data_IF_231103259859
#
_entry.id   IF_231103259859
#
_cell.length_a   1.000
_cell.length_b   1.000
_cell.length_c   1.000
_cell.angle_alpha   90.00
_cell.angle_beta   90.00
_cell.angle_gamma   90.00
#
_symmetry.space_group_name_H-M   'P 1'
#
loop_
_entity.id
_entity.type
_entity.pdbx_description
1 polymer ?
#
# COMPACT_ATOMS: atom_id res chain seq x y z
N UNK A 1 -5.43 -0.61 34.06
CA UNK A 1 -5.55 -1.49 33.03
C UNK A 1 -5.04 -0.71 31.31
N UNK A 2 -4.65 -1.15 30.94
CA UNK A 2 -4.41 0.01 29.31
C UNK A 2 -5.80 -0.24 29.08
N UNK A 3 -6.51 1.05 28.20
CA UNK A 3 -7.04 0.66 27.32
C UNK A 3 -7.19 -0.21 26.06
N UNK A 4 -8.16 -1.17 25.87
CA UNK A 4 -8.35 -1.88 24.40
C UNK A 4 -9.54 -1.55 23.30
N UNK A 5 -9.04 -1.91 22.27
CA UNK A 5 -10.13 -1.78 21.00
C UNK A 5 -10.72 -3.14 20.46
N UNK A 6 -11.99 -3.59 20.28
CA UNK A 6 -12.30 -4.60 19.03
C UNK A 6 -12.15 -3.92 17.79
N UNK A 7 -11.74 -4.95 17.40
CA UNK A 7 -10.89 -4.87 15.73
C UNK A 7 -11.99 -5.19 15.16
N UNK A 8 -12.45 -5.17 14.35
CA UNK A 8 -13.22 -6.04 12.93
C UNK A 8 -12.56 -5.68 11.73
N UNK A 9 -11.74 -6.91 11.26
CA UNK A 9 -11.21 -7.54 9.89
C UNK A 9 -11.94 -7.81 8.38
N UNK A 10 -12.46 -6.87 7.64
CA UNK A 10 -13.29 -7.23 6.43
C UNK A 10 -12.60 -7.76 5.24
N UNK A 11 -12.29 -9.00 4.83
CA UNK A 11 -11.76 -9.85 4.03
C UNK A 11 -10.82 -10.31 4.58
N UNK A 12 -10.67 -10.77 5.96
CA UNK A 12 -9.64 -11.82 6.53
C UNK A 12 -9.38 -12.96 6.00
N UNK A 13 -9.76 -13.54 4.82
CA UNK A 13 -8.98 -15.04 4.46
C UNK A 13 -8.35 -13.96 2.97
N UNK A 14 -8.14 -13.01 2.58
CA UNK A 14 -7.49 -12.76 1.57
C UNK A 14 -6.06 -12.30 1.78
N UNK A 15 -5.15 -11.98 1.40
CA UNK A 15 -4.09 -11.37 1.29
C UNK A 15 -3.37 -10.79 2.03
N UNK A 16 -3.97 -9.43 2.27
CA UNK A 16 -4.00 -8.15 2.73
C UNK A 16 -4.88 -8.34 4.23
N UNK A 17 -5.87 -9.11 4.37
CA UNK A 17 -7.13 -9.22 6.03
C UNK A 17 -5.53 -9.86 6.42
N UNK A 18 -5.39 -11.31 6.07
CA UNK A 18 -4.32 -12.01 6.44
C UNK A 18 -3.22 -11.27 7.46
N UNK A 19 -2.78 -10.72 6.48
CA UNK A 19 -1.70 -9.94 7.28
C UNK A 19 -1.66 -8.52 7.80
N UNK A 20 -3.09 -7.81 7.79
CA UNK A 20 -3.53 -7.37 8.55
C UNK A 20 -3.61 -7.79 10.19
N UNK A 21 -4.01 -8.85 10.00
CA UNK A 21 -4.14 -9.28 11.30
C UNK A 21 -2.92 -10.71 12.33
N UNK A 22 -1.60 -10.63 11.21
CA UNK A 22 -0.31 -10.65 11.90
C UNK A 22 0.30 -9.53 12.17
N UNK A 23 -0.11 -8.30 11.16
CA UNK A 23 0.58 -7.17 11.74
C UNK A 23 -0.06 -6.45 13.32
N UNK A 24 -0.97 -7.00 13.51
CA UNK A 24 -1.65 -6.34 14.64
C UNK A 24 -1.32 -7.37 15.80
N UNK A 25 -1.01 -8.71 15.90
CA UNK A 25 -0.47 -9.50 16.23
C UNK A 25 1.57 -8.98 17.02
N UNK A 26 1.73 -8.64 15.64
CA UNK A 26 3.25 -8.36 15.60
C UNK A 26 3.78 -6.99 16.54
N UNK A 27 3.15 -6.42 16.33
CA UNK A 27 3.11 -4.98 16.81
C UNK A 27 2.20 -4.75 18.41
N UNK A 28 1.87 -5.94 18.68
CA UNK A 28 1.05 -5.84 20.03
C UNK A 28 0.17 -4.57 20.08
N UNK A 29 -0.65 -4.44 18.77
CA UNK A 29 -2.14 -3.37 18.91
C UNK A 29 -2.95 -4.27 19.97
N UNK A 30 -3.25 -2.83 20.65
CA UNK A 30 -3.80 -3.02 21.86
C UNK A 30 -5.43 -3.19 21.66
N UNK A 31 -5.40 -4.58 20.93
CA UNK A 31 -6.80 -5.31 20.56
C UNK A 31 -7.61 -5.64 21.98
N UNK A 32 -8.98 -5.63 22.45
CA UNK A 32 -9.78 -6.74 22.88
C UNK A 32 -10.28 -8.11 22.16
N UNK A 33 -11.65 -7.64 21.51
CA UNK A 33 -11.78 -8.76 20.96
C UNK A 33 -11.36 -8.53 18.99
N UNK A 34 -11.27 -10.01 18.11
CA UNK A 34 -10.90 -9.52 16.88
C UNK A 34 -12.00 -10.14 15.98
N UNK A 35 -12.64 -9.50 15.16
CA UNK A 35 -13.40 -10.18 14.25
C UNK A 35 -13.23 -10.20 13.35
N UNK A 36 -12.85 -11.93 12.63
CA UNK A 36 -13.02 -12.42 11.42
C UNK A 36 -13.82 -11.69 10.63
N UNK A 37 -14.18 -10.80 9.40
CA UNK A 37 -15.05 -11.03 8.58
C UNK A 37 -14.80 -11.39 7.29
N UNK A 38 -15.67 -12.35 6.86
CA UNK A 38 -15.41 -12.41 4.84
C UNK A 38 -17.74 -12.51 4.54
N UNK A 39 -17.37 -13.08 3.16
CA UNK A 39 -18.68 -13.33 3.08
C UNK A 39 -19.09 -14.67 3.60
N UNK A 40 -20.25 -14.70 2.73
CA UNK A 40 -21.03 -16.17 3.32
C UNK A 40 -20.56 -17.43 2.92
N UNK A 41 -19.76 -17.59 2.06
CA UNK A 41 -18.83 -18.58 1.29
C UNK A 41 -17.48 -18.88 2.08
N UNK A 42 -17.24 -18.15 2.64
CA UNK A 42 -15.71 -18.33 4.04
C UNK A 42 -15.81 -18.46 5.06
N UNK A 43 -17.40 -18.28 5.65
CA UNK A 43 -17.71 -18.78 7.03
C UNK A 43 -17.16 -19.94 7.54
N UNK A 44 -16.94 -19.78 8.86
CA UNK A 44 -16.07 -21.27 9.39
C UNK A 44 -14.84 -21.44 8.88
N UNK A 45 -14.24 -20.84 8.20
CA UNK A 45 -12.55 -21.07 7.58
C UNK A 45 -12.17 -20.35 9.54
N UNK A 46 -10.97 -20.72 9.09
CA UNK A 46 -10.09 -20.45 10.32
C UNK A 46 -9.21 -19.65 9.67
N UNK A 47 -8.55 -18.56 10.64
CA UNK A 47 -7.25 -17.37 10.08
C UNK A 47 -6.60 -17.62 11.29
N UNK A 48 -5.13 -17.23 11.12
CA UNK A 48 -4.40 -16.88 12.55
C UNK A 48 -3.94 -15.29 12.84
N UNK A 49 -4.42 -15.69 14.24
CA UNK A 49 -3.86 -14.38 14.84
C UNK A 49 -3.10 -14.39 15.84
N UNK A 50 -1.87 -14.11 15.57
CA UNK A 50 -0.75 -14.18 16.78
C UNK A 50 -0.70 -15.97 17.21
N UNK A 51 -0.97 -16.10 18.49
CA UNK A 51 -1.05 -18.02 18.98
C UNK A 51 -2.23 -18.42 18.82
N UNK A 52 -3.36 -17.30 18.19
CA UNK A 52 -4.23 -17.96 18.25
C UNK A 52 -5.30 -18.18 17.19
N UNK A 53 -6.08 -18.70 16.48
CA UNK A 53 -7.26 -19.18 15.51
C UNK A 53 -8.25 -18.13 15.82
N UNK A 54 -8.36 -17.73 14.95
CA UNK A 54 -9.87 -17.33 14.71
C UNK A 54 -10.65 -17.61 13.61
N UNK A 55 -12.34 -17.79 14.23
CA UNK A 55 -12.95 -18.35 12.85
C UNK A 55 -13.98 -17.39 12.29
N UNK A 56 -13.70 -17.53 10.99
CA UNK A 56 -14.54 -16.45 10.22
C UNK A 56 -15.99 -16.52 10.13
N UNK A 57 -16.56 -15.10 10.61
CA UNK A 57 -18.19 -14.84 10.58
C UNK A 57 -18.03 -13.92 9.37
N UNK A 58 -19.24 -14.54 8.94
CA UNK A 58 -20.41 -13.84 8.13
C UNK A 58 -20.45 -12.32 8.23
N UNK A 59 -19.90 -11.43 7.03
CA UNK A 59 -20.05 -9.81 7.24
C UNK A 59 -21.66 -9.65 7.17
N UNK A 60 -22.78 -10.17 6.63
CA UNK A 60 -23.29 -9.88 6.07
C UNK A 60 -24.79 -9.88 7.72
N UNK A 61 -24.11 -10.44 8.12
CA UNK A 61 -24.60 -10.76 9.73
C UNK A 61 -24.30 -10.02 10.99
N UNK A 62 -23.13 -9.44 11.03
CA UNK A 62 -22.15 -8.73 11.61
C UNK A 62 -22.57 -7.70 12.28
N UNK A 63 -22.84 -7.30 13.31
CA UNK A 63 -23.44 -6.32 14.20
C UNK A 63 -21.88 -5.30 14.24
N UNK A 64 -21.84 -4.26 13.60
CA UNK A 64 -20.48 -2.97 13.63
C UNK A 64 -20.67 -2.43 15.00
N UNK A 65 -21.68 -2.44 15.94
CA UNK A 65 -21.75 -2.06 17.14
C UNK A 65 -20.57 -2.64 17.98
N UNK A 66 -20.49 -4.14 17.91
CA UNK A 66 -19.27 -4.66 18.53
C UNK A 66 -17.67 -3.84 18.40
N UNK A 67 -17.12 -3.63 17.21
CA UNK A 67 -15.91 -3.50 16.93
C UNK A 67 -15.74 -0.97 17.06
N UNK A 68 -15.16 -0.78 17.63
CA UNK A 68 -14.25 0.63 17.39
C UNK A 68 -13.81 0.61 15.94
N UNK A 69 -13.21 -0.50 15.47
CA UNK A 69 -11.97 -0.22 14.44
C UNK A 69 -12.53 -0.83 13.26
N UNK A 70 -12.50 -0.88 12.08
CA UNK A 70 -13.04 -1.83 11.18
C UNK A 70 -11.22 -1.67 10.27
N UNK A 71 -10.86 -2.50 9.73
CA UNK A 71 -10.41 -2.72 8.99
C UNK A 71 -10.24 -3.37 7.36
N UNK A 72 -10.72 -2.87 6.35
CA UNK A 72 -11.73 -3.03 5.31
C UNK A 72 -10.56 -3.63 3.77
N UNK A 73 -10.79 -4.72 3.55
CA UNK A 73 -10.18 -5.46 2.61
C UNK A 73 -10.23 -6.35 1.45
N UNK A 74 -11.84 -6.31 1.36
CA UNK A 74 -12.75 -6.72 0.62
C UNK A 74 -13.36 -6.35 -0.82
N UNK A 75 -12.48 -5.77 -1.19
CA UNK A 75 -12.76 -4.91 -2.36
C UNK A 75 -13.74 -4.30 -2.54
N UNK A 76 -13.58 -2.51 -3.52
CA UNK A 76 -14.32 -1.48 -3.46
C UNK A 76 -16.35 -1.66 -3.45
N UNK A 77 -16.47 -2.54 -3.88
CA UNK A 77 -18.40 -2.77 -3.72
C UNK A 77 -18.33 -2.99 -2.48
N UNK A 78 -17.72 -3.84 -1.48
CA UNK A 78 -18.10 -4.18 -0.17
C UNK A 78 -17.59 -3.18 0.41
N UNK A 79 -16.80 -2.27 0.37
CA UNK A 79 -16.62 -1.08 1.01
C UNK A 79 -17.63 -0.43 0.92
N UNK A 80 -18.43 -0.34 -0.39
CA UNK A 80 -19.36 1.25 -0.29
C UNK A 80 -20.10 0.64 0.25
N UNK A 81 -20.45 -0.40 0.12
CA UNK A 81 -22.05 -1.07 0.80
C UNK A 81 -21.59 -0.92 2.57
N UNK A 82 -20.68 -1.74 3.25
CA UNK A 82 -20.88 -1.91 4.64
C UNK A 82 -19.78 -0.63 5.43
N UNK A 83 -18.66 -0.24 4.99
CA UNK A 83 -18.14 1.52 5.43
C UNK A 83 -19.30 2.24 5.78
N UNK A 84 -19.85 2.61 5.17
CA UNK A 84 -21.19 3.53 5.69
C UNK A 84 -21.86 2.68 7.08
N UNK A 85 -22.02 1.55 7.10
CA UNK A 85 -23.07 0.71 7.69
C UNK A 85 -22.03 0.77 9.57
N UNK A 86 -20.63 0.18 8.92
CA UNK A 86 -20.06 0.29 10.16
C UNK A 86 -20.00 1.82 10.87
N UNK A 87 -19.53 2.94 9.82
CA UNK A 87 -19.46 4.20 10.77
C UNK A 87 -20.31 4.97 10.97
N UNK A 88 -21.57 4.33 11.32
CA UNK A 88 -22.94 4.53 11.50
C UNK A 88 -23.35 3.95 12.43
N UNK A 89 -22.60 2.81 12.89
CA UNK A 89 -22.45 2.40 14.12
C UNK A 89 -21.85 2.80 15.02
N UNK A 90 -20.81 3.58 14.62
CA UNK A 90 -19.39 4.32 15.58
C UNK A 90 -18.08 3.73 15.78
N UNK A 91 -17.85 2.35 14.28
CA UNK A 91 -17.05 1.68 14.12
C UNK A 91 -16.14 2.84 13.05
N UNK A 92 -14.75 3.19 13.62
CA UNK A 92 -14.27 4.19 12.14
C UNK A 92 -13.56 3.18 11.57
N UNK A 93 -13.84 3.32 10.47
CA UNK A 93 -13.27 2.59 9.07
C UNK A 93 -12.15 3.03 8.76
N UNK A 94 -11.26 2.05 8.36
CA UNK A 94 -10.05 2.21 7.85
C UNK A 94 -9.57 1.54 6.53
N UNK A 95 -10.11 2.18 5.23
CA UNK A 95 -10.43 1.50 3.93
C UNK A 95 -9.41 1.40 3.19
N UNK A 96 -8.86 -0.19 2.84
CA UNK A 96 -7.86 -0.06 1.86
C UNK A 96 -8.62 -0.50 0.61
N UNK A 97 -9.14 -0.09 0.70
CA UNK A 97 -10.13 -0.09 -1.65
C UNK A 97 -9.44 1.06 -1.75
N UNK A 98 -10.13 0.80 -3.25
CA UNK A 98 -9.77 2.53 -4.30
C UNK A 98 -11.63 2.96 -3.79
N UNK A 99 -12.31 2.45 -3.00
CA UNK A 99 -13.46 3.49 -3.04
C UNK A 99 -13.94 4.85 -2.63
N UNK A 100 -13.35 4.99 -1.45
CA UNK A 100 -13.11 6.63 -1.23
C UNK A 100 -11.99 7.36 -0.80
N UNK A 101 -11.00 6.67 -2.07
CA UNK A 101 -9.70 7.47 -1.85
C UNK A 101 -10.19 9.31 -2.38
N UNK A 102 -10.88 9.06 -3.12
CA UNK A 102 -11.09 10.77 -4.30
C UNK A 102 -12.14 11.62 -3.45
N UNK A 103 -13.21 11.10 -2.51
CA UNK A 103 -14.04 11.53 -1.86
C UNK A 103 -13.28 12.60 -0.86
N UNK A 104 -13.71 14.36 -1.31
CA UNK A 104 -13.26 15.22 -0.50
C UNK A 104 -13.00 15.13 0.99
N UNK A 105 -14.17 14.78 1.49
CA UNK A 105 -14.35 14.54 2.77
C UNK A 105 -13.89 13.54 3.55
N UNK A 106 -13.15 12.65 3.02
CA UNK A 106 -13.01 11.75 3.56
C UNK A 106 -10.80 11.45 3.53
N UNK A 107 -10.73 11.57 4.46
CA UNK A 107 -8.92 11.37 4.19
C UNK A 107 -8.39 10.72 3.74
N UNK A 108 -7.07 10.67 2.92
CA UNK A 108 -6.51 9.63 2.65
C UNK A 108 -5.18 9.82 3.00
N UNK A 109 -4.38 8.73 3.99
CA UNK A 109 -3.60 9.14 4.72
C UNK A 109 -2.26 7.82 4.73
N UNK A 110 -1.07 8.02 4.29
CA UNK A 110 0.31 8.00 4.76
C UNK A 110 0.70 8.45 6.12
N UNK A 111 0.72 7.75 7.11
CA UNK A 111 1.34 8.02 8.62
C UNK A 111 2.38 9.03 8.42
N UNK A 112 3.48 8.45 7.98
CA UNK A 112 4.43 9.30 7.57
C UNK A 112 4.62 10.30 7.14
N UNK A 113 3.70 10.56 6.09
CA UNK A 113 3.00 11.98 4.74
C UNK A 113 2.56 13.00 5.75
N UNK A 114 1.40 12.59 5.95
CA UNK A 114 0.20 13.16 6.44
C UNK A 114 -0.65 13.08 7.49
N UNK A 115 0.05 12.75 8.70
CA UNK A 115 -0.72 11.79 10.15
C UNK A 115 -1.44 13.37 10.60
N UNK A 116 -1.99 14.06 10.48
CA UNK A 116 -2.77 15.61 10.64
C UNK A 116 -4.33 15.51 10.54
N UNK A 117 -3.92 14.60 8.84
CA UNK A 117 -5.19 14.75 7.84
C UNK A 117 -6.44 13.29 8.62
N UNK A 118 -5.50 12.67 9.64
CA UNK A 118 -6.51 11.32 10.91
C UNK A 118 -7.86 12.23 11.05
N UNK A 119 -7.44 13.59 11.48
CA UNK A 119 -8.36 14.41 12.33
C UNK A 119 -9.67 13.79 11.79
N UNK A 120 -10.05 14.50 10.59
CA UNK A 120 -10.57 14.57 9.35
C UNK A 120 -11.53 13.27 9.31
N UNK A 121 -11.44 12.35 10.10
CA UNK A 121 -12.39 10.93 10.10
C UNK A 121 -13.95 11.32 10.61
N UNK A 122 -13.41 12.35 11.60
CA UNK A 122 -15.18 12.67 11.99
C UNK A 122 -15.98 12.85 11.33
N UNK A 123 -15.97 13.47 9.70
CA UNK A 123 -16.82 14.06 8.86
C UNK A 123 -17.41 12.77 8.48
N UNK A 124 -17.05 11.50 8.37
CA UNK A 124 -17.42 10.32 7.68
C UNK A 124 -17.53 8.90 8.64
N UNK A 125 -16.22 9.01 9.49
CA UNK A 125 -16.31 7.64 10.13
C UNK A 125 -15.47 7.13 9.34
N UNK A 126 -14.82 7.20 8.45
CA UNK A 126 -13.74 6.69 7.63
C UNK A 126 -12.56 7.36 6.82
N UNK A 127 -11.56 6.51 7.03
CA UNK A 127 -10.00 7.19 6.85
C UNK A 127 -9.62 6.14 5.49
N UNK A 128 -9.36 6.62 4.23
CA UNK A 128 -8.84 5.75 3.11
C UNK A 128 -6.97 5.51 3.28
N UNK A 129 -6.91 4.14 2.88
CA UNK A 129 -5.84 3.58 2.65
C UNK A 129 -5.03 4.09 1.33
N UNK A 130 -4.00 4.58 1.11
CA UNK A 130 -3.58 4.88 -0.27
C UNK A 130 -3.41 3.56 -1.39
N UNK A 131 -3.59 4.01 -2.52
CA UNK A 131 -2.84 2.75 -3.38
C UNK A 131 -1.06 2.42 -3.07
N UNK A 132 -0.96 1.34 -3.28
CA UNK A 132 0.61 0.38 -2.76
C UNK A 132 1.64 1.52 -3.66
N UNK A 133 1.79 1.27 -4.56
CA UNK A 133 2.70 2.36 -5.07
C UNK A 133 3.07 3.79 -5.05
N UNK A 134 1.91 4.68 -4.84
CA UNK A 134 1.34 5.49 -4.05
C UNK A 134 2.75 5.80 -2.86
N UNK A 135 1.77 5.03 -1.83
CA UNK A 135 2.75 5.11 -0.43
C UNK A 135 3.83 4.88 -0.36
N UNK A 136 4.63 3.81 -0.69
CA UNK A 136 6.17 3.59 -0.75
C UNK A 136 6.76 4.92 -1.95
N UNK A 137 6.21 5.52 -2.67
CA UNK A 137 6.83 6.34 -3.12
C UNK A 137 6.74 7.70 -2.64
N UNK A 138 5.60 8.21 -1.61
CA UNK A 138 5.73 9.22 -0.84
C UNK A 138 6.11 9.09 0.46
N UNK A 139 6.30 7.99 0.72
CA UNK A 139 7.45 8.10 2.20
C UNK A 139 8.55 8.06 1.74
N UNK A 140 9.09 7.61 0.92
CA UNK A 140 10.77 7.84 0.49
C UNK A 140 10.76 9.27 -0.13
N UNK A 141 9.56 10.41 -0.54
CA UNK A 141 9.64 11.98 -1.57
C UNK A 141 9.40 12.74 -0.21
N UNK A 142 8.81 12.38 0.93
CA UNK A 142 8.43 13.12 1.75
C UNK A 142 9.61 14.27 2.39
N UNK A 143 10.27 13.26 2.86
CA UNK A 143 11.84 14.21 3.97
C UNK A 143 12.54 14.99 2.74
N UNK A 144 12.45 14.62 1.17
CA UNK A 144 13.44 15.68 0.62
C UNK A 144 12.05 17.07 -0.13
N UNK A 145 10.51 16.36 -0.54
CA UNK A 145 9.74 17.28 -0.21
C UNK A 145 9.65 18.61 0.81
N UNK A 146 9.83 17.88 1.76
CA UNK A 146 9.48 19.29 2.97
C UNK A 146 10.56 19.62 3.00
N UNK A 147 12.37 19.44 2.67
CA UNK A 147 13.37 20.47 2.47
C UNK A 147 13.60 21.42 1.72
N UNK A 148 12.79 20.64 -0.04
CA UNK A 148 13.11 21.76 -1.15
C UNK A 148 12.43 21.40 -2.17
N UNK A 149 11.21 20.98 -1.47
CA UNK A 149 10.00 20.81 -2.24
C UNK A 149 10.41 20.12 -3.66
N UNK A 150 9.21 19.52 -4.18
CA UNK A 150 9.17 18.48 -5.59
C UNK A 150 8.16 19.51 -5.98
N UNK A 151 8.69 19.47 -7.77
CA UNK A 151 7.76 20.26 -8.76
C UNK A 151 7.46 19.20 -10.07
N UNK A 152 8.10 17.75 -9.74
CA UNK A 152 7.52 17.16 -10.76
C UNK A 152 8.74 15.64 -10.96
N UNK A 153 7.57 14.85 -10.61
CA UNK A 153 7.77 13.21 -10.35
C UNK A 153 7.20 12.54 -11.92
N UNK A 154 8.85 11.96 -12.48
CA UNK A 154 8.70 10.35 -13.58
C UNK A 154 8.68 9.53 -12.48
N UNK A 155 8.11 8.50 -12.49
CA UNK A 155 7.81 6.89 -11.89
C UNK A 155 7.79 6.00 -12.75
N UNK A 156 8.49 4.82 -13.24
CA UNK A 156 8.23 3.75 -13.28
C UNK A 156 7.96 2.54 -12.37
N UNK A 157 6.83 2.18 -12.49
CA UNK A 157 7.17 1.28 -11.26
C UNK A 157 6.78 -0.16 -11.48
N UNK A 158 7.84 -1.50 -11.31
CA UNK A 158 7.78 -2.75 -11.27
C UNK A 158 6.79 -3.17 -10.43
N UNK A 159 5.35 -3.52 -10.58
CA UNK A 159 4.48 -4.73 -9.18
C UNK A 159 4.31 -5.53 -9.48
N UNK A 160 5.29 -6.64 -8.15
CA UNK A 160 4.87 -8.05 -7.96
C UNK A 160 2.88 -8.29 -8.08
N UNK A 161 2.61 -9.36 -8.54
CA UNK A 161 1.75 -10.07 -8.62
C UNK A 161 0.60 -9.98 -7.71
N UNK A 162 1.49 -10.14 -6.79
CA UNK A 162 0.48 -10.52 -5.14
C UNK A 162 -0.36 -8.85 -4.68
N UNK A 163 -0.14 -7.71 -5.92
CA UNK A 163 -1.45 -6.82 -5.61
C UNK A 163 -2.67 -6.93 -6.29
N UNK A 164 -2.44 -7.96 -7.34
CA UNK A 164 -3.94 -8.53 -7.93
C UNK A 164 -4.45 -9.37 -6.96
N UNK A 165 -4.07 -10.21 -6.34
CA UNK A 165 -4.58 -11.16 -4.96
C UNK A 165 -3.87 -12.93 -5.41
N UNK A 166 -4.55 -13.68 -4.52
CA UNK A 166 -3.95 -14.83 -4.41
C UNK A 166 -3.75 -15.72 -6.05
N UNK A 167 -4.87 -14.94 -7.10
CA UNK A 167 -4.95 -16.18 -8.23
C UNK A 167 -3.89 -15.92 -8.77
N UNK A 168 -3.39 -14.28 -8.81
CA UNK A 168 -2.70 -13.76 -9.29
C UNK A 168 -1.28 -14.74 -8.87
N UNK A 169 -0.64 -14.68 -8.02
CA UNK A 169 0.44 -15.64 -7.57
C UNK A 169 0.25 -16.85 -7.84
N UNK A 170 -0.86 -17.83 -7.65
CA UNK A 170 -0.99 -18.46 -8.28
C UNK A 170 -1.13 -18.88 -10.11
N UNK A 171 -1.50 -17.86 -10.42
CA UNK A 171 -1.56 -17.87 -12.25
C UNK A 171 0.46 -17.94 -12.28
N UNK A 172 1.07 -17.23 -11.77
CA UNK A 172 2.52 -16.95 -11.96
C UNK A 172 3.28 -18.22 -11.47
N UNK A 173 2.89 -18.63 -10.58
CA UNK A 173 3.65 -20.08 -10.25
C UNK A 173 3.16 -21.46 -11.32
N UNK A 174 2.32 -21.39 -11.71
CA UNK A 174 2.04 -22.60 -12.82
C UNK A 174 2.11 -21.95 -14.22
N UNK A 175 2.04 -20.99 -13.66
CA UNK A 175 3.06 -20.67 -15.52
C UNK A 175 4.16 -20.94 -15.39
N UNK A 176 5.06 -20.34 -14.76
CA UNK A 176 6.43 -20.31 -14.60
C UNK A 176 6.93 -22.27 -14.61
N UNK A 177 5.40 -22.94 -13.65
CA UNK A 177 6.51 -24.19 -13.70
C UNK A 177 6.31 -25.33 -15.04
N UNK A 178 5.06 -24.48 -15.30
CA UNK A 178 4.45 -25.65 -16.85
C UNK A 178 5.68 -24.96 -17.76
N UNK A 179 6.03 -24.06 -18.32
CA UNK A 179 6.88 -23.28 -18.89
C UNK A 179 7.87 -23.75 -18.92
N UNK A 180 8.90 -23.95 -17.57
CA UNK A 180 10.42 -24.88 -17.50
C UNK A 180 9.80 -26.41 -17.97
N UNK A 181 8.44 -26.83 -17.99
CA UNK A 181 8.14 -28.53 -18.37
C UNK A 181 7.97 -28.35 -19.71
N UNK A 182 8.01 -27.50 -20.59
CA UNK A 182 7.78 -27.67 -21.68
C UNK A 182 6.19 -27.55 -22.32
N UNK A 183 5.61 -27.33 -21.42
CA UNK A 183 3.70 -27.63 -21.34
C UNK A 183 3.08 -26.04 -21.49
N UNK A 184 1.92 -26.31 -22.35
CA UNK A 184 1.44 -24.93 -22.82
C UNK A 184 0.90 -24.50 -21.30
N UNK A 185 0.81 -23.13 -21.46
CA UNK A 185 0.30 -22.29 -20.32
C UNK A 185 -1.23 -21.49 -20.43
N UNK A 186 -2.01 -21.15 -19.81
CA UNK A 186 -3.45 -20.21 -19.73
C UNK A 186 -2.87 -18.97 -19.09
N UNK A 187 -3.59 -17.90 -19.61
CA UNK A 187 -3.80 -16.30 -18.84
C UNK A 187 -5.12 -16.52 -18.61
N UNK A 188 -5.36 -16.18 -17.01
CA UNK A 188 -6.96 -16.36 -16.36
C UNK A 188 -6.91 -14.75 -15.83
N UNK A 189 -5.80 -14.46 -15.10
CA UNK A 189 -6.13 -13.68 -14.09
C UNK A 189 -5.39 -12.44 -15.46
N UNK A 190 -4.39 -12.49 -15.86
CA UNK A 190 -3.84 -11.49 -17.00
C UNK A 190 -4.17 -11.62 -18.46
N UNK A 191 -4.21 -10.27 -19.62
CA UNK A 191 -4.48 -10.98 -20.62
C UNK A 191 -3.41 -11.10 -21.10
N UNK A 192 -1.65 -11.19 -20.67
CA UNK A 192 -0.82 -12.00 -21.60
C UNK A 192 -0.09 -12.94 -20.47
N UNK A 193 0.66 -13.71 -20.86
CA UNK A 193 1.59 -14.12 -19.91
C UNK A 193 2.53 -13.55 -19.11
N UNK A 194 2.60 -13.71 -17.87
CA UNK A 194 3.01 -12.88 -16.68
C UNK A 194 4.57 -13.69 -16.40
N UNK A 195 4.99 -15.04 -16.53
CA UNK A 195 5.92 -15.83 -16.25
C UNK A 195 6.79 -15.21 -17.37
N UNK A 196 8.05 -14.95 -16.80
CA UNK A 196 9.43 -14.50 -17.76
C UNK A 196 9.01 -13.23 -18.41
N UNK A 197 7.95 -12.59 -18.16
CA UNK A 197 7.66 -11.30 -19.12
C UNK A 197 7.10 -9.76 -18.16
N UNK A 198 7.35 -8.58 -18.48
CA UNK A 198 6.58 -7.26 -18.55
C UNK A 198 5.56 -6.94 -19.04
N UNK A 199 3.96 -6.81 -18.42
CA UNK A 199 3.29 -6.31 -18.86
C UNK A 199 3.00 -5.13 -18.47
N UNK A 200 3.37 -3.77 -19.18
CA UNK A 200 2.94 -2.30 -19.41
C UNK A 200 1.06 -1.94 -19.17
N UNK A 201 0.90 -2.85 -18.14
CA UNK A 201 -0.73 -2.67 -18.18
C UNK A 201 -0.85 -2.82 -16.60
N UNK A 202 -1.83 -1.78 -16.01
CA UNK A 202 -2.43 -2.49 -14.61
C UNK A 202 -3.38 -1.30 -14.46
N UNK A 203 -4.90 -2.77 -14.29
CA UNK A 203 -5.84 -1.82 -13.91
C UNK A 203 -6.66 -1.19 -15.63
N UNK A 204 -7.66 -0.89 -15.79
CA UNK A 204 -8.12 -0.52 -17.06
C UNK A 204 -7.84 0.97 -17.59
N UNK A 205 -7.42 0.79 -19.16
CA UNK A 205 -7.54 1.84 -19.56
C UNK A 205 -8.14 3.18 -19.41
N UNK A 206 -8.02 4.42 -19.32
CA UNK A 206 -8.58 5.47 -19.69
C UNK A 206 -8.47 6.54 -20.94
N UNK A 207 -9.22 7.60 -20.93
CA UNK A 207 -9.36 7.94 -22.40
C UNK A 207 -8.27 8.83 -22.98
N UNK A 208 -7.48 8.98 -21.61
CA UNK A 208 -5.96 9.65 -21.90
C UNK A 208 -4.82 9.14 -22.19
N UNK A 209 -5.34 7.60 -22.05
CA UNK A 209 -4.28 6.80 -22.72
C UNK A 209 -3.59 5.91 -21.33
N UNK A 210 -3.32 6.71 -19.96
CA UNK A 210 -2.81 6.17 -19.17
C UNK A 210 -4.14 5.09 -18.55
N UNK A 211 -3.59 3.51 -17.52
CA UNK A 211 -3.94 3.53 -17.19
C UNK A 211 -4.65 3.83 -15.58
N UNK A 212 -5.69 3.27 -14.88
CA UNK A 212 -6.23 4.09 -13.77
C UNK A 212 -5.26 3.78 -12.53
N UNK A 213 -4.61 2.23 -13.09
CA UNK A 213 -3.55 2.60 -12.17
C UNK A 213 -2.03 3.61 -12.08
N UNK A 214 -2.28 4.32 -12.87
CA UNK A 214 -0.84 5.30 -13.34
C UNK A 214 -1.85 6.50 -12.48
N UNK A 215 -3.03 6.85 -12.93
CA UNK A 215 -3.95 7.81 -12.74
C UNK A 215 -3.94 8.09 -10.97
N UNK A 216 -4.31 6.65 -10.32
CA UNK A 216 -4.23 7.05 -8.92
C UNK A 216 -2.74 7.62 -8.32
N UNK A 217 -1.68 7.03 -8.97
CA UNK A 217 -0.08 7.66 -8.07
C UNK A 217 -0.48 9.53 -8.29
N UNK A 218 -0.81 10.02 -9.67
CA UNK A 218 -1.13 11.23 -9.97
C UNK A 218 -2.35 11.69 -8.76
N UNK A 219 -3.30 11.33 -8.58
CA UNK A 219 -4.67 11.72 -8.20
C UNK A 219 -4.26 11.86 -6.31
N UNK A 220 -3.94 10.45 -6.07
CA UNK A 220 -3.29 10.40 -4.62
C UNK A 220 -1.63 11.33 -4.21
N UNK A 221 -0.96 11.48 -5.02
CA UNK A 221 0.39 12.09 -4.70
C UNK A 221 -0.33 13.27 -4.28
N UNK A 222 -1.20 14.20 -4.90
CA UNK A 222 -1.42 15.47 -5.12
C UNK A 222 -2.51 15.83 -3.63
N UNK A 223 -3.38 14.42 -3.28
CA UNK A 223 -4.28 14.50 -2.10
C UNK A 223 -3.62 14.51 -0.86
N UNK A 224 -2.39 13.48 -1.06
CA UNK A 224 -1.98 13.55 0.30
C UNK A 224 -0.67 14.22 0.51
N UNK A 225 0.16 15.25 -0.58
CA UNK A 225 1.17 16.15 -0.37
C UNK A 225 0.11 17.66 0.03
N UNK A 226 -1.00 17.35 -0.37
CA UNK A 226 -2.19 18.71 -0.39
C UNK A 226 -1.09 19.86 -1.23
N UNK A 227 -0.87 19.14 -2.66
CA UNK A 227 -0.14 19.99 -3.91
C UNK A 227 -0.96 19.89 -4.83
N UNK A 228 -1.76 20.72 -5.38
CA UNK A 228 -2.32 20.78 -6.43
C UNK A 228 -1.56 20.98 -8.20
N UNK A 229 -0.28 21.60 -7.42
CA UNK A 229 1.04 22.06 -8.35
C UNK A 229 2.09 21.26 -8.80
N UNK A 230 1.91 19.96 -7.90
CA UNK A 230 3.02 18.67 -8.12
C UNK A 230 2.31 17.83 -9.29
N UNK A 231 3.67 17.83 -10.19
CA UNK A 231 3.65 17.27 -11.56
C UNK A 231 3.43 15.96 -11.50
N UNK A 232 2.79 14.90 -11.78
CA UNK A 232 3.17 13.44 -11.67
C UNK A 232 2.80 12.46 -12.82
N UNK A 233 3.88 11.73 -13.73
CA UNK A 233 4.16 11.03 -14.82
C UNK A 233 4.30 10.01 -14.64
N UNK A 234 3.42 9.00 -14.37
CA UNK A 234 3.70 7.42 -13.99
C UNK A 234 3.54 6.52 -15.29
N UNK A 235 4.41 5.17 -15.22
CA UNK A 235 3.94 4.18 -16.14
C UNK A 235 3.88 3.21 -15.29
N UNK A 236 2.86 2.45 -15.07
CA UNK A 236 2.69 1.26 -14.23
C UNK A 236 2.89 -0.26 -15.04
N UNK A 237 3.81 -1.10 -14.33
CA UNK A 237 4.34 -2.33 -15.40
C UNK A 237 4.43 -3.70 -14.15
N UNK A 238 3.35 -4.52 -14.53
CA UNK A 238 3.24 -5.67 -13.72
C UNK A 238 4.53 -6.47 -14.34
N UNK A 239 5.41 -6.76 -13.34
CA UNK A 239 6.49 -7.96 -13.26
C UNK A 239 6.16 -9.06 -12.84
N UNK A 240 7.13 -10.27 -12.90
CA UNK A 240 6.93 -11.77 -12.27
C UNK A 240 7.63 -12.13 -11.05
N UNK A 241 7.29 -10.85 -10.24
CA UNK A 241 7.90 -11.09 -8.65
C UNK A 241 6.78 -11.89 -7.82
N UNK A 242 6.82 -12.25 -7.12
CA UNK A 242 5.31 -12.50 -6.06
C UNK A 242 5.22 -11.71 -5.14
N UNK A 243 6.36 -10.98 -4.63
CA UNK A 243 5.91 -9.89 -3.31
C UNK A 243 6.68 -8.90 -3.63
N UNK A 244 6.31 -7.35 -3.06
CA UNK A 244 7.63 -6.40 -3.18
C UNK A 244 7.77 -5.67 -4.31
N UNK A 245 6.78 -4.03 -4.21
CA UNK A 245 7.33 -3.33 -5.51
C UNK A 245 8.64 -3.06 -5.64
N UNK A 246 9.33 -2.38 -6.75
CA UNK A 246 10.11 -1.43 -7.11
C UNK A 246 9.53 0.02 -8.02
N UNK A 247 10.58 0.76 -7.61
CA UNK A 247 9.93 2.15 -8.44
C UNK A 247 11.19 2.25 -8.75
N UNK A 248 11.69 2.95 -10.38
CA UNK A 248 12.46 3.67 -10.97
C UNK A 248 12.04 5.44 -10.50
N UNK A 249 12.58 6.22 -9.44
CA UNK A 249 11.75 7.87 -9.40
C UNK A 249 12.93 8.75 -9.72
N UNK A 250 12.41 9.47 -10.95
CA UNK A 250 13.25 10.62 -10.90
C UNK A 250 12.56 11.98 -10.83
N UNK A 251 12.79 12.69 -9.98
CA UNK A 251 12.12 14.08 -9.17
C UNK A 251 13.07 14.95 -9.68
N UNK A 252 12.94 16.24 -10.04
CA UNK A 252 12.46 18.11 -10.61
C UNK A 252 12.19 18.45 -9.15
N UNK A 253 12.79 18.88 -8.23
CA UNK A 253 13.02 19.61 -7.10
C UNK A 253 12.94 21.12 -7.57
N UNK A 254 12.13 21.73 -6.51
CA UNK A 254 12.26 23.42 -6.64
C UNK A 254 13.79 24.04 -6.59
N UNK A 255 14.38 23.49 -5.30
CA UNK A 255 15.58 23.63 -5.46
C UNK A 255 16.78 23.14 -5.09
N UNK A 256 17.77 23.13 -5.75
CA UNK A 256 18.73 22.14 -6.19
C UNK A 256 19.35 21.28 -4.66
N UNK A 257 19.34 20.05 -4.64
CA UNK A 257 19.82 18.98 -3.71
C UNK A 257 20.81 18.26 -4.19
N UNK A 258 21.81 17.40 -3.49
CA UNK A 258 22.73 17.01 -3.60
C UNK A 258 22.46 15.42 -3.23
N UNK A 259 23.14 14.60 -4.41
CA UNK A 259 22.63 13.11 -3.69
C UNK A 259 23.23 12.76 -2.10
N UNK A 260 24.31 12.82 -1.42
CA UNK A 260 24.52 13.09 -0.07
C UNK A 260 23.36 13.58 0.93
N UNK A 261 23.09 14.85 0.14
CA UNK A 261 22.19 16.02 1.03
C UNK A 261 20.44 15.06 1.25
N UNK A 262 20.45 14.44 0.12
CA UNK A 262 19.32 13.18 -0.05
C UNK A 262 19.36 12.44 0.76
N UNK A 263 20.20 11.55 0.67
CA UNK A 263 20.16 10.59 1.76
C UNK A 263 20.69 10.56 3.03
N UNK A 264 21.15 11.56 3.21
CA UNK A 264 20.97 12.27 4.92
C UNK A 264 20.07 12.41 5.48
N UNK A 265 18.86 12.94 4.67
CA UNK A 265 17.64 13.23 4.80
C UNK A 265 16.71 11.65 4.81
N UNK A 266 17.06 10.96 3.97
CA UNK A 266 16.30 9.42 3.71
C UNK A 266 16.77 8.68 4.87
N UNK A 267 18.01 8.94 5.16
CA UNK A 267 18.68 7.98 6.70
C UNK A 267 18.08 8.32 8.04
N UNK A 268 17.36 9.62 7.88
CA UNK A 268 16.93 10.33 9.19
C UNK A 268 15.10 9.91 9.17
N UNK A 269 15.14 9.44 8.03
CA UNK A 269 13.35 9.47 8.14
C UNK A 269 12.88 8.30 8.24
N UNK A 270 11.65 8.62 9.32
CA UNK A 270 10.75 7.18 9.74
C UNK A 270 10.58 6.40 8.38
N UNK A 271 10.29 5.36 8.42
CA UNK A 271 9.71 4.60 7.66
C UNK A 271 10.48 3.75 6.49
N UNK A 272 12.18 4.90 6.32
CA UNK A 272 12.81 4.22 5.27
C UNK A 272 14.34 4.19 5.48
N UNK A 273 14.51 3.40 4.88
CA UNK A 273 16.00 2.33 5.19
C UNK A 273 17.06 2.81 4.00
N UNK A 274 17.99 3.33 3.63
CA UNK A 274 18.99 3.36 2.85
C UNK A 274 19.69 2.61 2.70
N UNK A 275 19.91 1.52 1.32
CA UNK A 275 20.63 0.13 1.05
C UNK A 275 20.90 1.42 0.06
N UNK A 276 22.64 2.07 -0.49
CA UNK A 276 23.02 2.28 -1.46
C UNK A 276 24.49 2.50 -1.14
N UNK A 277 24.94 1.18 -1.24
CA UNK A 277 26.19 1.28 -1.65
C UNK A 277 27.14 0.96 -2.61
N UNK A 278 27.96 1.98 -3.36
CA UNK A 278 28.68 2.02 -4.52
C UNK A 278 29.40 0.33 -5.38
N UNK A 279 28.50 -0.97 -5.01
CA UNK A 279 29.44 -2.45 -4.89
C UNK A 279 28.24 -2.90 -5.29
N UNK A 280 29.01 -3.88 -5.92
CA UNK A 280 27.79 -5.16 -6.24
C UNK A 280 26.86 -5.29 -5.68
N UNK A 281 25.56 -5.58 -5.72
CA UNK A 281 24.47 -6.06 -4.84
C UNK A 281 24.16 -4.93 -4.07
N UNK A 282 24.99 -3.69 -3.91
CA UNK A 282 24.63 -2.76 -2.87
C UNK A 282 23.62 -1.72 -2.69
N UNK A 283 22.45 -2.58 -3.52
CA UNK A 283 20.93 -2.01 -3.39
C UNK A 283 20.12 -2.80 -2.95
N UNK A 284 18.73 -2.06 -3.29
CA UNK A 284 17.50 -2.75 -2.46
C UNK A 284 17.11 -3.73 -3.79
N UNK A 285 15.84 -4.88 -3.41
CA UNK A 285 15.45 -5.57 -4.74
C UNK A 285 14.03 -5.97 -3.36
N UNK A 286 13.50 -6.02 -4.36
CA UNK A 286 11.99 -6.99 -3.93
C UNK A 286 11.89 -7.81 -3.33
N UNK A 287 12.40 -8.54 -3.63
CA UNK A 287 12.69 -10.39 -2.94
C UNK A 287 13.66 -10.24 -1.80
N UNK A 288 14.65 -9.61 -1.66
CA UNK A 288 15.68 -9.68 -0.88
C UNK A 288 15.59 -8.86 0.55
N UNK A 289 15.10 -7.61 -0.07
CA UNK A 289 14.70 -6.67 0.93
C UNK A 289 13.45 -5.72 1.13
N UNK A 290 12.75 -6.15 -0.11
CA UNK A 290 11.36 -5.68 0.34
C UNK A 290 10.40 -7.04 0.66
N UNK A 291 10.08 -7.75 0.30
CA UNK A 291 8.96 -8.46 0.64
C UNK A 291 9.28 -9.22 2.18
N UNK A 292 8.21 -9.07 2.60
CA UNK A 292 7.84 -9.56 4.29
C UNK A 292 8.36 -8.34 5.80
N UNK A 293 9.34 -6.98 4.91
CA UNK A 293 9.58 -5.84 5.61
C UNK A 293 8.76 -5.14 5.95
N UNK A 294 8.45 -4.37 6.93
CA UNK A 294 7.90 -3.03 7.34
C UNK A 294 8.17 -1.58 6.61
N UNK A 295 9.87 -1.23 6.66
CA UNK A 295 10.25 -0.41 6.30
C UNK A 295 10.25 0.31 4.19
N UNK A 296 10.25 1.36 3.78
CA UNK A 296 10.49 1.37 2.45
C UNK A 296 11.97 2.03 2.16
N UNK A 297 12.75 0.59 1.17
CA UNK A 297 14.09 1.06 1.45
C UNK A 297 14.39 1.81 0.22
N UNK A 298 15.41 2.91 0.14
CA UNK A 298 16.03 3.39 -1.04
C UNK A 298 17.28 3.26 -1.09
N UNK A 299 17.80 3.57 -2.60
CA UNK A 299 18.86 2.93 -3.02
C UNK A 299 19.45 3.69 -4.02
N UNK A 300 20.49 3.26 -5.02
CA UNK A 300 20.71 4.13 -6.25
C UNK A 300 20.42 5.74 -6.61
N UNK A 301 20.70 5.97 -5.42
CA UNK A 301 20.60 7.51 -5.56
C UNK A 301 21.21 8.33 -5.80
N UNK A 302 21.30 9.33 -7.07
CA UNK A 302 22.27 9.99 -8.23
C UNK A 302 21.75 11.09 -8.44
N UNK A 303 22.72 12.41 -8.68
CA UNK A 303 22.01 13.47 -9.41
C UNK A 303 21.92 13.27 -10.93
N UNK A 304 21.34 14.15 -11.42
CA UNK A 304 20.59 13.25 -12.75
C UNK A 304 21.42 14.59 -13.40
N UNK A 305 22.19 13.64 -14.92
CA UNK A 305 22.96 14.49 -15.42
C UNK A 305 22.65 15.39 -16.52
N UNK A 306 21.01 14.99 -16.55
CA UNK A 306 20.51 16.28 -17.46
C UNK A 306 19.79 17.04 -17.10
N UNK A 307 19.45 17.18 -15.96
CA UNK A 307 18.40 18.02 -15.33
C UNK A 307 19.51 18.88 -14.12
N UNK A 308 19.44 20.01 -13.66
CA UNK A 308 20.32 20.84 -12.83
C UNK A 308 19.43 20.47 -11.37
N UNK A 309 18.44 20.05 -11.34
CA UNK A 309 17.69 20.22 -9.91
C UNK A 309 16.97 19.07 -10.01
N UNK A 310 17.46 17.74 -10.76
CA UNK A 310 17.15 16.16 -11.13
C UNK A 310 17.51 15.50 -10.60
N UNK A 311 16.79 14.53 -9.49
CA UNK A 311 17.19 13.54 -8.89
C UNK A 311 16.36 12.03 -9.30
N UNK A 312 17.64 11.18 -9.13
CA UNK A 312 17.01 9.93 -9.15
C UNK A 312 17.20 9.24 -8.53
N UNK A 313 16.18 7.83 -8.15
CA UNK A 313 16.35 7.11 -6.93
C UNK A 313 15.49 5.53 -7.14
N UNK A 314 16.15 4.35 -6.30
CA UNK A 314 15.33 3.76 -6.55
C UNK A 314 14.42 2.79 -5.32
N UNK A 315 13.33 2.71 -5.37
CA UNK A 315 12.67 2.63 -4.30
C UNK A 315 12.08 1.61 -3.80
N UNK A 316 11.89 0.90 -3.18
CA UNK A 316 11.26 -0.75 -2.84
C UNK A 316 10.92 -1.25 -1.70
N UNK A 317 9.06 -1.65 -1.57
CA UNK A 317 8.73 -1.93 0.17
C UNK A 317 7.97 -3.14 -0.69
N UNK A 318 7.17 -3.98 0.70
CA UNK A 318 6.29 -4.61 0.37
C UNK A 318 5.10 -4.30 0.46
N UNK A 319 4.50 -3.98 -1.07
CA UNK A 319 3.16 -3.72 -1.25
C UNK A 319 1.89 -4.28 -0.48
N UNK A 320 2.11 -5.74 -0.07
CA UNK A 320 0.66 -5.91 1.14
C UNK A 320 1.04 -5.52 2.17
N UNK A 321 2.53 -5.35 3.21
CA UNK A 321 2.88 -4.86 4.23
C UNK A 321 2.52 -3.19 4.25
N UNK A 322 3.70 -2.75 4.26
CA UNK A 322 3.72 -0.83 4.03
C UNK A 322 2.92 -0.63 2.91
N UNK A 323 2.84 -1.19 1.78
CA UNK A 323 1.90 -0.85 0.74
C UNK A 323 0.20 -0.45 0.87
N UNK A 324 -0.28 -1.59 2.05
CA UNK A 324 -1.59 -1.92 2.29
C UNK A 324 -1.77 -2.45 3.73
N UNK A 325 -1.62 -3.41 4.48
CA UNK A 325 -2.08 -3.71 6.00
C UNK A 325 -1.21 -2.95 6.42
N UNK A 326 0.26 -2.71 7.16
CA UNK A 326 1.13 -2.24 7.93
C UNK A 326 0.44 -0.18 8.26
N UNK A 327 0.25 0.00 6.52
CA UNK A 327 0.17 1.02 6.50
C UNK A 327 -1.75 1.42 7.30
N UNK A 328 -2.48 0.69 7.16
CA UNK A 328 -3.93 0.92 7.54
C UNK A 328 -3.46 0.77 9.36
N UNK A 329 -3.07 -0.49 9.18
CA UNK A 329 -2.97 -0.45 11.23
C UNK A 329 -1.46 0.73 11.67
N UNK A 330 -1.25 1.12 11.19
CA UNK A 330 -0.16 2.42 11.52
C UNK A 330 -1.18 3.99 11.57
N UNK A 331 -2.22 3.64 10.87
CA UNK A 331 -3.50 5.26 11.00
C UNK A 331 -4.18 4.41 11.86
N UNK A 332 -4.56 3.31 12.30
CA UNK A 332 -5.29 2.48 13.25
C UNK A 332 -4.19 3.12 15.06
N UNK A 333 -3.66 2.75 14.88
CA UNK A 333 -2.21 3.17 15.96
C UNK A 333 -2.01 4.53 16.47
N UNK A 334 -2.22 5.53 15.27
CA UNK A 334 -2.06 6.94 15.23
C UNK A 334 -3.99 7.25 15.59
N UNK A 335 -4.55 6.77 14.94
CA UNK A 335 -6.30 6.51 15.75
C UNK A 335 -6.36 6.51 17.66
N UNK A 336 -6.23 5.67 17.46
CA UNK A 336 -5.95 4.94 19.06
C UNK A 336 -5.52 6.19 20.45
N UNK A 337 -4.45 6.76 20.02
CA UNK A 337 -3.19 7.50 20.53
C UNK A 337 -3.69 8.61 20.81
N UNK A 338 -4.48 9.57 19.78
CA UNK A 338 -4.66 10.39 19.76
C UNK A 338 -6.57 11.20 19.62
N UNK A 339 -7.28 10.21 19.29
CA UNK A 339 -8.21 10.46 18.90
C UNK A 339 -9.28 9.72 19.45
N UNK A 340 -8.94 8.31 20.04
CA UNK A 340 -10.24 7.53 20.83
C UNK A 340 -9.55 7.57 21.90
#
# INVERSE_FOLDING_TARGET
>A
MSKTYDVAVVGATGAVGETMLSILAQRKFPVGEVYALASSRSVGKRVEFGDKTLVVQDLDEFDFSKAQIGLFSAGASISEKYAPIAAAAGCVVVDNTSQFRYDDDIPLVVPEVNPHAIADYKTRGIIANPNCSTIQMLVALKPIYDAVGIERINVATYQAVSGTGKEAIEELAVQTTRLLNAKPIKCEIYPKQIAFNVLPQIDVFMENGYTKEEMKMVWETKKIFEDDNIKVNPTAVRVPVFYGHSEAVHIETREKISAEKATELLSKADGVQVLDERVDGGYPTAVTEGANNDATYVGRIREDISHEHGLDMWVVSDNVRKGAALNSVQIAEILIKQYL
#
